data_IF_412784474165
#
_entry.id   IF_412784474165
#
_cell.length_a   1.000
_cell.length_b   1.000
_cell.length_c   1.000
_cell.angle_alpha   90.00
_cell.angle_beta   90.00
_cell.angle_gamma   90.00
#
_symmetry.space_group_name_H-M   'P 1'
#
loop_
_entity.id
_entity.type
_entity.pdbx_description
1 polymer ?
#
# COMPACT_ATOMS: atom_id res chain seq x y z
N UNK A 1 30.52 40.41 13.62
CA UNK A 1 29.26 39.64 13.80
C UNK A 1 29.43 37.95 13.43
N UNK A 2 29.69 37.08 13.81
CA UNK A 2 29.87 35.55 13.53
C UNK A 2 28.37 35.41 12.70
N UNK A 3 28.39 35.42 11.20
CA UNK A 3 27.02 34.98 10.50
C UNK A 3 26.96 33.29 10.58
N UNK A 4 26.25 32.36 11.85
CA UNK A 4 26.17 31.65 12.04
C UNK A 4 24.77 30.89 11.45
N UNK A 5 24.89 30.15 9.60
CA UNK A 5 23.66 29.71 9.20
C UNK A 5 23.00 29.12 10.20
N UNK A 6 21.42 29.62 10.49
CA UNK A 6 20.46 28.50 10.97
C UNK A 6 20.13 27.66 9.81
N UNK A 7 20.39 26.58 11.13
CA UNK A 7 20.29 24.83 10.41
C UNK A 7 18.63 24.83 11.08
N UNK A 8 17.78 24.14 10.54
CA UNK A 8 16.59 23.73 11.79
C UNK A 8 17.14 21.97 12.26
N UNK A 9 16.58 21.84 13.32
CA UNK A 9 16.56 20.80 13.93
C UNK A 9 15.52 19.94 13.08
N UNK A 10 16.19 19.09 12.72
CA UNK A 10 15.08 17.93 11.78
C UNK A 10 14.24 17.22 13.03
N UNK A 11 12.84 17.24 12.69
CA UNK A 11 12.01 16.39 13.51
C UNK A 11 12.09 15.30 13.34
N UNK A 12 13.01 14.53 12.35
CA UNK A 12 13.01 12.81 11.69
C UNK A 12 14.64 12.92 11.41
N UNK A 13 14.88 13.14 12.59
CA UNK A 13 16.89 12.73 12.06
C UNK A 13 17.09 11.55 11.76
N UNK A 14 16.06 10.24 11.58
CA UNK A 14 16.49 9.30 11.63
C UNK A 14 15.96 8.88 9.47
N UNK A 15 15.75 9.82 8.94
CA UNK A 15 15.19 9.65 7.84
C UNK A 15 16.07 9.99 6.91
N UNK A 16 16.84 9.05 5.97
CA UNK A 16 17.48 9.21 4.32
C UNK A 16 16.95 9.27 3.13
N UNK A 17 18.07 9.40 2.06
CA UNK A 17 17.30 9.24 0.98
C UNK A 17 16.67 7.40 0.63
N UNK A 18 15.30 7.61 0.09
CA UNK A 18 14.86 5.73 0.21
C UNK A 18 15.28 5.07 -1.21
N UNK A 19 15.85 3.81 -0.56
CA UNK A 19 16.37 2.98 -1.25
C UNK A 19 15.79 3.05 -2.99
N UNK A 20 14.39 3.09 -2.62
CA UNK A 20 13.70 3.26 -4.21
C UNK A 20 14.84 3.98 -5.33
N UNK A 21 14.84 5.01 -4.76
CA UNK A 21 16.12 6.31 -5.56
C UNK A 21 17.51 5.54 -6.38
N UNK A 22 18.06 5.03 -5.42
CA UNK A 22 19.21 4.17 -5.49
C UNK A 22 19.06 3.20 -6.43
N UNK A 23 18.38 1.92 -5.92
CA UNK A 23 17.91 0.84 -7.07
C UNK A 23 17.64 1.66 -8.24
N UNK A 24 16.80 2.69 -8.51
CA UNK A 24 16.25 2.85 -10.09
C UNK A 24 17.50 3.59 -10.93
N UNK A 25 18.40 4.54 -10.32
CA UNK A 25 19.63 4.91 -10.74
C UNK A 25 20.42 3.98 -11.08
N UNK A 26 21.04 3.01 -10.46
CA UNK A 26 21.28 1.93 -10.76
C UNK A 26 21.17 0.93 -11.48
N UNK A 27 19.26 0.97 -12.14
CA UNK A 27 18.75 0.20 -13.05
C UNK A 27 19.15 1.24 -14.61
N UNK A 28 18.84 2.24 -14.11
CA UNK A 28 19.24 3.26 -15.56
C UNK A 28 21.24 3.15 -16.31
N UNK A 29 21.89 3.46 -15.18
CA UNK A 29 23.37 3.02 -15.07
C UNK A 29 23.59 1.72 -16.37
N UNK A 30 23.08 0.90 -15.81
CA UNK A 30 23.39 -0.23 -16.22
C UNK A 30 22.51 -0.87 -17.47
N UNK A 31 21.46 -0.29 -18.11
CA UNK A 31 20.20 -0.38 -18.64
C UNK A 31 19.51 -2.19 -17.69
N UNK A 32 19.31 -1.51 -16.69
CA UNK A 32 18.95 -2.95 -16.39
C UNK A 32 17.37 -2.98 -16.60
N UNK A 33 16.67 -3.86 -16.23
CA UNK A 33 15.59 -4.20 -16.63
C UNK A 33 14.26 -3.60 -14.74
N UNK A 34 13.77 -3.11 -14.83
CA UNK A 34 13.50 -2.00 -13.50
C UNK A 34 12.46 -2.75 -13.37
N UNK A 35 13.03 -3.89 -12.34
CA UNK A 35 11.78 -4.47 -11.02
C UNK A 35 11.86 -3.97 -9.70
N UNK A 36 12.17 -3.10 -9.63
CA UNK A 36 12.15 -2.07 -8.16
C UNK A 36 11.10 -1.53 -7.86
N UNK A 37 10.76 -1.07 -9.20
CA UNK A 37 9.80 0.04 -8.93
C UNK A 37 8.42 -0.27 -8.44
N UNK A 38 7.53 0.06 -7.90
CA UNK A 38 6.47 -0.46 -7.58
C UNK A 38 4.87 0.25 -7.92
N UNK A 39 5.61 0.32 -9.47
CA UNK A 39 4.28 0.80 -10.48
C UNK A 39 4.32 1.06 -11.61
N UNK A 40 3.38 0.54 -12.35
CA UNK A 40 3.40 0.24 -13.66
C UNK A 40 4.23 0.38 -14.82
N UNK A 41 4.64 -0.06 -15.54
CA UNK A 41 5.29 0.79 -17.12
C UNK A 41 4.47 0.93 -17.85
N UNK A 42 3.07 0.60 -18.06
CA UNK A 42 1.94 0.52 -18.79
C UNK A 42 0.82 1.38 -18.21
N UNK A 43 0.25 2.39 -19.57
CA UNK A 43 -0.56 3.31 -18.79
C UNK A 43 -2.09 2.51 -18.20
N UNK A 44 -2.89 3.80 -18.08
CA UNK A 44 -4.21 2.94 -17.31
C UNK A 44 -5.15 3.47 -18.57
N UNK A 45 -6.21 3.27 -18.04
CA UNK A 45 -7.85 3.11 -18.84
C UNK A 45 -7.69 4.72 -19.71
N UNK A 46 -8.15 4.45 -21.14
CA UNK A 46 -8.16 5.42 -21.94
C UNK A 46 -9.39 6.50 -21.40
N UNK A 47 -10.36 5.38 -21.39
CA UNK A 47 -12.01 6.00 -20.93
C UNK A 47 -11.70 6.95 -19.59
N UNK A 48 -10.98 6.98 -18.68
CA UNK A 48 -10.61 7.69 -17.15
C UNK A 48 -9.70 8.78 -17.42
N UNK A 49 -9.04 8.90 -18.88
CA UNK A 49 -7.74 10.27 -18.91
C UNK A 49 -8.72 10.91 -19.83
N UNK A 50 -9.77 10.34 -20.56
CA UNK A 50 -11.04 11.37 -21.71
C UNK A 50 -11.53 12.05 -21.06
N UNK A 51 -12.63 11.23 -19.40
CA UNK A 51 -13.64 11.58 -18.60
C UNK A 51 -12.63 13.16 -18.02
N UNK A 52 -11.28 12.75 -17.70
CA UNK A 52 -10.18 13.92 -16.96
C UNK A 52 -10.76 15.35 -18.15
N UNK A 53 -10.19 14.92 -19.03
CA UNK A 53 -9.61 15.87 -20.18
C UNK A 53 -11.42 16.15 -20.48
N UNK A 54 -12.65 15.62 -20.54
CA UNK A 54 -13.81 16.34 -20.25
C UNK A 54 -14.13 17.72 -19.54
N UNK A 55 -14.01 17.21 -18.00
CA UNK A 55 -14.42 17.70 -16.86
C UNK A 55 -13.65 19.02 -16.92
N UNK A 56 -12.16 19.20 -17.27
CA UNK A 56 -11.65 20.03 -17.54
C UNK A 56 -12.01 21.33 -18.00
N UNK A 57 -12.35 20.41 -19.55
CA UNK A 57 -12.62 21.21 -20.71
C UNK A 57 -14.49 21.72 -20.34
N UNK A 58 -14.97 21.45 -19.27
CA UNK A 58 -16.43 21.97 -19.08
C UNK A 58 -16.30 22.84 -17.70
N UNK A 59 -15.09 23.34 -17.45
CA UNK A 59 -14.64 24.14 -16.18
C UNK A 59 -14.46 23.62 -14.84
N UNK A 60 -15.04 22.41 -14.94
CA UNK A 60 -14.90 22.26 -13.09
C UNK A 60 -13.53 21.97 -12.43
N UNK A 61 -12.63 22.88 -12.60
CA UNK A 61 -11.37 23.41 -12.04
C UNK A 61 -11.26 23.91 -10.55
N UNK A 62 -12.51 25.01 -10.41
CA UNK A 62 -12.41 25.33 -9.13
C UNK A 62 -12.68 24.13 -7.81
N UNK A 63 -12.52 25.10 -6.43
CA UNK A 63 -12.15 23.49 -5.59
C UNK A 63 -13.45 22.70 -5.09
N UNK A 64 -12.88 21.42 -5.02
CA UNK A 64 -14.14 20.74 -4.61
C UNK A 64 -14.13 21.07 -2.82
N UNK A 65 -15.50 20.19 -2.58
CA UNK A 65 -15.53 20.20 -1.32
C UNK A 65 -14.79 19.50 -0.78
N UNK A 66 -14.44 19.91 0.72
CA UNK A 66 -13.44 19.65 1.26
C UNK A 66 -13.56 17.80 1.58
N UNK A 67 -14.96 17.28 1.74
CA UNK A 67 -14.63 15.87 2.20
C UNK A 67 -14.75 15.01 0.39
N UNK A 68 -14.72 15.73 -0.11
CA UNK A 68 -14.92 15.27 -1.54
C UNK A 68 -15.39 15.53 -2.61
N UNK A 69 -15.67 15.51 -3.71
CA UNK A 69 -16.89 15.31 -4.86
C UNK A 69 -18.48 14.92 -4.15
N UNK A 70 -19.18 14.93 -4.78
CA UNK A 70 -20.65 13.95 -3.91
C UNK A 70 -20.49 12.82 -4.56
N UNK A 71 -20.31 12.95 -6.10
CA UNK A 71 -20.61 12.18 -7.01
C UNK A 71 -19.60 10.78 -6.97
N UNK A 72 -18.59 11.27 -6.19
CA UNK A 72 -17.19 10.42 -6.40
C UNK A 72 -17.84 9.41 -5.11
N UNK A 73 -17.79 10.23 -3.42
CA UNK A 73 -18.32 9.69 -2.59
C UNK A 73 -19.39 8.79 -2.54
N UNK A 74 -20.61 9.06 -3.25
CA UNK A 74 -21.80 8.31 -3.74
C UNK A 74 -21.41 6.97 -4.87
N UNK A 75 -20.44 7.40 -5.32
CA UNK A 75 -19.76 5.90 -6.36
C UNK A 75 -19.01 5.13 -5.38
N UNK A 76 -18.29 5.97 -4.91
CA UNK A 76 -17.58 4.69 -3.79
C UNK A 76 -18.44 3.80 -2.71
N UNK A 77 -19.45 4.83 -1.83
CA UNK A 77 -20.46 4.10 -1.00
C UNK A 77 -21.15 2.96 -1.68
N UNK A 78 -21.59 3.26 -2.90
CA UNK A 78 -22.15 1.91 -3.62
C UNK A 78 -21.37 0.81 -4.20
N UNK A 79 -20.37 1.23 -4.63
CA UNK A 79 -18.77 0.42 -4.83
C UNK A 79 -18.79 -0.51 -3.48
N UNK A 80 -18.80 0.14 -2.10
CA UNK A 80 -18.44 -0.60 -1.20
C UNK A 80 -19.50 -1.84 -0.92
N UNK A 81 -20.67 -1.11 -1.28
CA UNK A 81 -21.93 -2.21 -0.78
C UNK A 81 -21.94 -3.32 -1.58
N UNK A 82 -21.31 -3.03 -2.87
CA UNK A 82 -21.48 -4.32 -4.02
C UNK A 82 -20.10 -5.37 -3.52
N UNK A 83 -19.52 -4.72 -2.54
CA UNK A 83 -17.97 -5.52 -2.91
C UNK A 83 -18.36 -6.13 -1.19
N UNK A 84 -18.95 -5.93 -0.62
CA UNK A 84 -18.28 -6.06 1.52
C UNK A 84 -19.66 -5.76 1.98
N UNK A 85 -21.24 -5.98 1.12
CA UNK A 85 -22.19 -5.79 1.61
C UNK A 85 -22.55 -4.88 2.98
N UNK A 86 -22.10 -4.14 3.06
CA UNK A 86 -22.62 -2.85 3.33
C UNK A 86 -22.47 -1.24 2.68
N UNK A 87 -23.17 -0.58 2.94
CA UNK A 87 -23.01 0.51 2.68
C UNK A 87 -22.52 2.01 3.47
N UNK A 88 -21.31 2.30 3.60
CA UNK A 88 -21.35 4.07 4.56
C UNK A 88 -22.45 4.79 3.73
N UNK A 89 -22.08 5.69 5.02
CA UNK A 89 -23.02 7.16 4.66
C UNK A 89 -21.88 7.92 3.96
N UNK A 90 -22.22 8.03 2.69
CA UNK A 90 -21.70 9.02 1.66
C UNK A 90 -21.15 10.10 2.40
N UNK A 91 -22.04 10.74 3.13
CA UNK A 91 -21.79 12.29 3.51
C UNK A 91 -20.18 12.25 4.58
N UNK A 92 -20.99 10.91 5.88
CA UNK A 92 -20.34 11.33 7.01
C UNK A 92 -19.18 10.21 6.52
N UNK A 93 -18.87 9.19 6.28
CA UNK A 93 -18.08 8.18 5.82
C UNK A 93 -16.83 7.88 5.17
N UNK A 94 -17.19 8.76 4.07
CA UNK A 94 -16.15 8.71 2.85
C UNK A 94 -15.50 9.80 2.85
N UNK A 95 -13.86 10.03 2.93
CA UNK A 95 -13.46 11.15 2.85
C UNK A 95 -12.39 10.96 1.60
N UNK A 96 -12.09 11.57 0.61
CA UNK A 96 -11.38 11.85 -0.78
C UNK A 96 -10.04 12.51 0.25
N UNK A 97 -9.03 11.80 -0.61
CA UNK A 97 -7.19 12.33 -0.01
C UNK A 97 -6.49 12.17 -1.17
N UNK A 98 -5.12 13.13 -1.13
CA UNK A 98 -4.46 13.25 -2.23
C UNK A 98 -3.94 11.78 -2.36
N UNK A 99 -4.29 10.98 -2.57
CA UNK A 99 -3.57 9.73 -2.68
C UNK A 99 -4.21 9.19 -0.92
N UNK A 100 -3.63 7.37 -1.47
CA UNK A 100 -3.57 6.42 -0.18
C UNK A 100 -2.74 7.06 1.19
N UNK A 101 -1.43 7.87 0.74
CA UNK A 101 -0.52 8.59 1.08
C UNK A 101 -1.00 9.16 2.34
N UNK A 102 -1.82 10.31 1.98
CA UNK A 102 -2.41 11.20 2.82
C UNK A 102 -3.55 10.87 3.49
N UNK A 103 -4.40 9.93 3.02
CA UNK A 103 -5.43 9.01 4.03
C UNK A 103 -4.29 8.15 4.78
N UNK A 104 -3.82 7.69 4.39
CA UNK A 104 -2.94 7.00 6.33
C UNK A 104 -2.54 8.30 6.83
N UNK A 105 -1.81 9.33 6.49
CA UNK A 105 -1.18 10.30 7.35
C UNK A 105 -1.97 11.25 8.17
N UNK A 106 -3.26 11.43 7.50
CA UNK A 106 -4.23 11.89 8.07
C UNK A 106 -5.11 11.11 9.08
N UNK A 107 -5.38 9.89 8.89
CA UNK A 107 -5.67 8.82 9.72
C UNK A 107 -4.96 8.87 11.16
N UNK A 108 -3.50 8.66 11.02
CA UNK A 108 -2.59 8.24 11.71
C UNK A 108 -2.40 9.47 12.75
N UNK A 109 -2.19 10.97 11.95
CA UNK A 109 -2.55 12.21 12.80
C UNK A 109 -3.71 12.43 13.95
N UNK A 110 -5.04 11.94 13.15
CA UNK A 110 -6.27 12.48 14.04
C UNK A 110 -6.43 11.72 15.12
N UNK A 111 -5.28 10.00 15.24
CA UNK A 111 -6.12 9.01 16.12
C UNK A 111 -4.63 8.96 16.89
N UNK A 112 -3.57 9.34 16.70
CA UNK A 112 -2.80 8.84 17.60
C UNK A 112 -1.85 10.40 18.87
N UNK A 113 -2.20 10.11 19.62
CA UNK A 113 -1.42 11.29 20.67
C UNK A 113 -0.26 10.98 21.13
N UNK A 114 0.23 11.91 21.54
CA UNK A 114 2.03 11.76 22.41
C UNK A 114 1.85 10.59 23.27
N UNK A 115 2.99 9.37 22.78
CA UNK A 115 2.79 8.29 23.91
C UNK A 115 1.83 7.24 23.78
N UNK A 116 0.85 7.49 23.07
CA UNK A 116 0.19 6.41 22.44
C UNK A 116 0.50 5.21 21.62
N UNK A 117 0.91 4.19 21.95
CA UNK A 117 1.63 2.97 20.97
C UNK A 117 0.96 2.69 19.63
N UNK A 118 1.32 2.07 18.73
CA UNK A 118 1.00 1.72 17.35
C UNK A 118 1.41 0.71 17.55
N UNK A 119 0.88 -0.57 16.80
CA UNK A 119 0.88 -2.10 16.19
C UNK A 119 1.03 -1.71 14.73
N UNK A 120 2.13 -2.13 14.18
CA UNK A 120 2.77 -2.20 13.17
C UNK A 120 3.34 -3.67 12.77
N UNK A 121 3.28 -4.59 11.49
CA UNK A 121 3.79 -5.49 10.88
C UNK A 121 4.77 -5.05 10.45
N UNK A 122 6.12 -5.83 10.13
CA UNK A 122 7.38 -5.48 9.65
C UNK A 122 7.50 -6.81 8.55
N UNK A 123 7.68 -6.93 7.55
CA UNK A 123 8.38 -6.08 6.86
C UNK A 123 7.31 -5.08 6.19
N UNK A 124 7.55 -3.39 6.57
CA UNK A 124 5.97 -2.74 6.04
C UNK A 124 6.56 -1.81 5.64
N UNK A 125 5.68 -1.38 5.20
CA UNK A 125 5.86 0.32 4.14
C UNK A 125 6.07 1.47 4.73
N UNK A 126 6.90 2.07 4.25
CA UNK A 126 7.50 2.92 5.27
C UNK A 126 7.33 4.16 5.48
N UNK A 127 5.61 4.35 5.17
CA UNK A 127 5.06 5.88 5.64
C UNK A 127 4.38 5.91 6.96
N UNK A 128 4.58 4.63 7.33
CA UNK A 128 3.55 4.42 8.51
C UNK A 128 3.95 4.79 9.84
N UNK A 129 5.56 4.38 9.85
CA UNK A 129 6.37 4.67 11.20
C UNK A 129 7.01 6.44 11.15
N UNK A 130 6.95 6.89 10.37
CA UNK A 130 7.08 8.71 9.88
C UNK A 130 5.85 9.66 10.58
N UNK A 131 4.89 8.92 10.35
CA UNK A 131 3.67 9.44 10.92
C UNK A 131 3.11 9.57 12.26
N UNK A 132 3.41 8.05 12.88
CA UNK A 132 3.38 7.91 14.11
C UNK A 132 4.14 9.08 14.67
N UNK A 133 5.57 8.81 14.34
CA UNK A 133 6.70 9.79 14.84
C UNK A 133 6.49 11.12 15.18
N UNK A 134 5.90 11.70 14.15
CA UNK A 134 5.31 13.00 14.00
C UNK A 134 3.94 13.71 14.89
N UNK A 135 3.39 12.45 15.31
CA UNK A 135 2.20 12.53 15.91
C UNK A 135 2.91 12.41 17.49
N UNK A 136 4.28 12.00 17.79
CA UNK A 136 4.74 11.72 19.43
C UNK A 136 4.15 10.55 19.62
N UNK A 137 3.71 9.43 18.93
CA UNK A 137 3.46 8.03 19.23
C UNK A 137 4.90 7.36 19.03
N UNK A 138 4.47 6.01 19.65
CA UNK A 138 5.17 5.15 19.97
C UNK A 138 4.81 3.24 18.79
N UNK A 139 6.02 3.27 18.15
CA UNK A 139 5.83 2.32 16.91
C UNK A 139 6.34 1.32 18.08
N UNK A 140 5.26 -0.28 17.91
CA UNK A 140 5.11 -1.30 18.39
C UNK A 140 5.40 -2.38 17.45
N UNK A 141 6.80 -3.13 16.48
CA UNK A 141 6.29 -3.88 16.19
C UNK A 141 6.27 -5.26 16.37
N UNK A 142 5.78 -5.93 15.19
CA UNK A 142 5.72 -7.71 15.22
C UNK A 142 6.69 -7.79 14.13
N UNK A 143 7.17 -8.85 13.82
CA UNK A 143 8.46 -9.53 12.90
C UNK A 143 7.78 -9.99 11.96
N UNK A 144 6.81 -10.00 11.20
CA UNK A 144 6.14 -11.35 10.29
C UNK A 144 7.49 -11.99 9.87
N UNK A 145 7.55 -13.43 9.41
CA UNK A 145 8.63 -14.63 9.81
C UNK A 145 7.75 -15.26 7.88
N UNK A 146 8.99 -15.29 7.33
CA UNK A 146 8.94 -15.82 5.92
C UNK A 146 8.85 -17.69 5.73
N UNK A 147 7.85 -18.14 5.43
CA UNK A 147 7.42 -18.10 3.84
C UNK A 147 6.46 -17.51 3.83
N UNK A 148 5.12 -17.76 4.66
CA UNK A 148 4.28 -17.10 4.53
C UNK A 148 3.63 -16.28 5.37
N UNK A 149 4.52 -15.58 6.41
CA UNK A 149 4.42 -14.04 6.98
C UNK A 149 2.73 -13.66 7.68
N UNK A 150 2.68 -15.00 8.86
CA UNK A 150 0.92 -15.46 9.47
C UNK A 150 1.96 -14.17 10.68
N UNK A 151 0.26 -13.59 10.73
CA UNK A 151 0.20 -12.91 12.49
C UNK A 151 0.58 -13.91 13.24
N UNK A 152 1.92 -14.24 14.24
CA UNK A 152 1.52 -14.37 15.43
C UNK A 152 0.49 -14.10 16.87
N UNK A 153 -0.18 -14.44 16.59
CA UNK A 153 -1.36 -14.18 17.86
C UNK A 153 -0.73 -13.93 19.35
N UNK A 154 -0.20 -14.85 19.68
CA UNK A 154 0.62 -14.94 20.68
C UNK A 154 1.50 -13.75 20.86
N UNK A 155 2.27 -13.57 20.04
CA UNK A 155 2.93 -11.91 20.25
C UNK A 155 2.45 -10.82 20.27
N UNK A 156 1.69 -11.40 19.32
CA UNK A 156 0.08 -9.85 19.30
C UNK A 156 0.07 -9.35 20.37
N UNK A 157 -0.83 -10.52 20.95
CA UNK A 157 -1.19 -10.18 22.67
C UNK A 157 -0.35 -9.86 23.38
N UNK A 158 1.07 -10.38 23.01
CA UNK A 158 1.89 -9.64 24.14
C UNK A 158 2.71 -8.33 23.63
N UNK A 159 2.29 -7.87 22.95
CA UNK A 159 2.46 -6.21 22.55
C UNK A 159 1.46 -5.70 22.53
N UNK A 160 0.54 -5.47 23.45
CA UNK A 160 -0.53 -5.50 23.79
C UNK A 160 -0.35 -4.50 25.02
N UNK A 161 -0.39 -3.10 25.58
CA UNK A 161 -0.62 -2.53 26.76
C UNK A 161 -1.95 -1.73 26.94
N UNK A 162 -1.95 -0.95 28.17
CA UNK A 162 -2.98 0.38 28.17
C UNK A 162 -2.70 1.42 27.24
N UNK A 163 -1.31 1.38 26.91
CA UNK A 163 -1.47 2.73 25.83
C UNK A 163 -1.19 2.29 24.15
N UNK A 164 -1.67 0.68 23.79
CA UNK A 164 -2.02 0.08 22.81
C UNK A 164 -2.97 1.63 22.03
N UNK A 165 -3.20 2.25 21.20
CA UNK A 165 -4.46 2.96 20.53
C UNK A 165 -4.73 2.32 19.19
N UNK A 166 -3.66 1.80 18.31
CA UNK A 166 -3.93 1.67 16.87
C UNK A 166 -2.98 0.46 16.70
N UNK A 167 -3.93 -0.17 15.71
CA UNK A 167 -3.36 -1.65 14.72
C UNK A 167 -3.23 -0.89 13.62
N UNK A 168 -2.12 -0.99 12.69
CA UNK A 168 -1.81 -0.73 11.60
C UNK A 168 -1.73 -1.88 10.53
N UNK A 169 -2.51 -2.09 9.80
CA UNK A 169 -2.40 -3.69 9.46
C UNK A 169 -2.72 -3.02 7.32
N UNK A 170 -1.86 -3.83 6.81
CA UNK A 170 -1.93 -3.62 5.30
C UNK A 170 -1.84 -4.90 4.47
N UNK A 171 -3.24 -4.70 3.78
CA UNK A 171 -3.68 -6.34 2.99
C UNK A 171 -4.50 -6.07 2.05
N UNK A 172 -4.32 -6.81 0.68
CA UNK A 172 -2.78 -7.19 0.60
C UNK A 172 -1.92 -6.44 0.74
N UNK A 173 -0.41 -7.41 1.32
CA UNK A 173 1.12 -7.49 2.52
C UNK A 173 1.60 -6.60 1.20
N UNK A 174 2.30 -5.72 1.19
CA UNK A 174 3.57 -4.74 0.65
C UNK A 174 4.00 -4.89 1.69
N UNK A 175 5.80 -5.28 1.41
CA UNK A 175 6.02 -6.31 0.45
C UNK A 175 6.03 -7.81 0.01
N UNK A 176 5.59 -8.13 1.78
CA UNK A 176 5.20 -9.90 1.54
C UNK A 176 4.51 -10.86 0.10
N UNK A 177 3.83 -9.84 0.09
CA UNK A 177 2.62 -10.55 -1.22
C UNK A 177 1.69 -11.62 -0.86
N UNK A 178 1.18 -11.72 0.45
CA UNK A 178 0.62 -12.62 1.80
C UNK A 178 -0.93 -11.54 1.77
N UNK A 179 -1.60 -12.18 1.97
CA UNK A 179 -3.54 -11.81 2.16
C UNK A 179 -4.10 -11.99 3.39
N UNK A 180 -4.29 -11.05 4.30
CA UNK A 180 -5.11 -11.44 5.48
C UNK A 180 -6.41 -11.72 5.01
N UNK A 181 -6.99 -13.52 5.91
CA UNK A 181 -7.85 -13.70 5.78
C UNK A 181 -9.19 -13.45 6.03
N UNK A 182 -10.33 -14.20 6.07
CA UNK A 182 -11.05 -13.63 7.31
C UNK A 182 -11.00 -14.23 8.49
N UNK A 183 -10.31 -15.52 8.80
CA UNK A 183 -9.85 -15.89 10.36
C UNK A 183 -9.11 -14.76 10.64
N UNK A 184 -7.99 -14.18 9.92
CA UNK A 184 -7.11 -13.32 10.43
C UNK A 184 -7.70 -11.82 11.22
N UNK A 185 -8.91 -10.93 10.69
CA UNK A 185 -9.76 -10.15 11.18
C UNK A 185 -10.27 -10.74 12.60
N UNK A 186 -11.17 -11.85 12.46
CA UNK A 186 -11.41 -12.21 13.30
C UNK A 186 -11.02 -12.80 14.92
N UNK A 187 -9.95 -13.42 14.54
CA UNK A 187 -8.89 -12.69 15.67
C UNK A 187 -8.32 -11.94 15.47
N UNK A 188 -8.06 -10.76 15.16
CA UNK A 188 -8.10 -9.46 15.41
C UNK A 188 -8.84 -8.83 16.37
N UNK A 189 -10.12 -8.85 16.21
CA UNK A 189 -11.27 -8.45 16.96
C UNK A 189 -11.56 -9.26 18.36
N UNK A 190 -10.92 -10.43 18.04
CA UNK A 190 -10.96 -11.16 19.70
C UNK A 190 -9.62 -10.62 20.68
N UNK A 191 -8.63 -10.25 19.96
CA UNK A 191 -7.35 -9.59 20.46
C UNK A 191 -7.74 -8.18 21.17
N UNK A 192 -8.43 -7.32 20.64
CA UNK A 192 -8.56 -6.44 20.40
C UNK A 192 -9.83 -5.77 21.69
N UNK A 193 -11.10 -6.53 21.25
CA UNK A 193 -12.33 -6.04 21.53
C UNK A 193 -12.62 -5.46 22.96
N UNK A 194 -11.98 -5.95 23.88
CA UNK A 194 -12.44 -5.35 25.27
C UNK A 194 -11.40 -3.82 25.62
N UNK A 195 -10.51 -3.51 24.29
CA UNK A 195 -9.31 -2.34 24.53
C UNK A 195 -9.78 -0.73 23.71
N UNK A 196 -9.76 0.20 23.99
CA UNK A 196 -9.94 1.47 22.90
C UNK A 196 -9.19 1.75 21.83
N UNK A 197 -8.65 0.29 21.01
CA UNK A 197 -7.70 0.37 20.33
C UNK A 197 -8.50 0.35 18.76
N UNK A 198 -7.91 1.21 17.85
CA UNK A 198 -8.29 1.65 16.50
C UNK A 198 -7.66 0.74 15.56
N UNK A 199 -8.36 0.35 14.54
CA UNK A 199 -7.49 -0.10 13.01
C UNK A 199 -7.42 0.69 12.00
N UNK A 200 -6.57 0.67 11.36
CA UNK A 200 -5.78 1.14 10.46
C UNK A 200 -5.90 0.09 9.16
N UNK A 201 -6.15 -0.17 7.92
CA UNK A 201 -6.29 -1.49 7.29
C UNK A 201 -6.05 -0.77 6.11
N UNK A 202 -4.96 -0.43 5.51
CA UNK A 202 -4.21 -0.21 4.50
C UNK A 202 -4.80 -1.30 3.56
N UNK A 203 -5.96 -1.41 2.41
CA UNK A 203 -6.36 -1.99 1.04
C UNK A 203 -5.84 -1.43 0.12
N UNK A 204 -4.98 -0.66 -0.04
CA UNK A 204 -4.91 -0.28 -1.61
C UNK A 204 -4.57 -1.13 -2.92
N UNK A 205 -4.03 -2.26 -2.53
CA UNK A 205 -4.33 -3.58 -3.19
C UNK A 205 -5.35 -3.85 -3.71
N UNK A 206 -6.74 -3.89 -2.77
CA UNK A 206 -8.27 -5.25 -2.34
C UNK A 206 -8.34 -5.85 -3.39
N UNK A 207 -8.33 -4.94 -4.80
CA UNK A 207 -8.43 -5.60 -6.62
C UNK A 207 -7.25 -6.46 -6.45
N UNK A 208 -6.22 -6.84 -5.82
CA UNK A 208 -5.24 -7.42 -6.53
C UNK A 208 -5.17 -9.01 -5.21
N UNK A 209 -6.24 -9.32 -5.20
CA UNK A 209 -5.91 -10.52 -4.44
C UNK A 209 -6.20 -11.95 -5.05
N UNK A 210 -5.49 -13.10 -5.33
CA UNK A 210 -5.21 -14.30 -6.24
C UNK A 210 -6.44 -15.29 -5.55
N UNK A 211 -6.54 -15.12 -4.31
CA UNK A 211 -7.58 -16.40 -3.69
C UNK A 211 -8.70 -16.22 -4.22
N UNK A 212 -9.31 -17.38 -3.83
CA UNK A 212 -10.36 -18.25 -4.60
C UNK A 212 -11.89 -17.15 -3.63
N UNK A 213 -11.60 -16.93 -2.51
CA UNK A 213 -12.63 -16.17 -1.82
C UNK A 213 -12.70 -14.97 -2.00
N UNK A 214 -12.06 -14.15 -2.83
CA UNK A 214 -11.38 -12.89 -3.36
C UNK A 214 -11.26 -11.56 -1.44
N UNK A 215 -11.00 -10.82 -1.20
CA UNK A 215 -9.98 -9.90 -0.89
C UNK A 215 -11.28 -10.39 0.39
N UNK A 216 -10.88 -10.28 1.86
CA UNK A 216 -11.14 -9.97 2.93
C UNK A 216 -11.01 -8.81 3.54
N UNK A 217 -11.96 -7.51 3.47
CA UNK A 217 -11.78 -6.47 4.02
C UNK A 217 -11.90 -6.03 5.70
N UNK A 218 -11.07 -5.14 6.36
CA UNK A 218 -12.15 -4.57 7.61
C UNK A 218 -13.22 -4.72 7.20
N UNK A 219 -13.84 -3.89 6.51
CA UNK A 219 -15.23 -3.65 6.02
C UNK A 219 -16.03 -4.67 6.07
N UNK A 220 -15.65 -5.44 5.72
CA UNK A 220 -16.71 -6.76 5.88
C UNK A 220 -16.56 -7.35 7.27
N UNK A 221 -16.04 -7.32 8.34
CA UNK A 221 -16.41 -7.73 9.76
C UNK A 221 -17.17 -6.53 10.46
N UNK A 222 -18.60 -6.94 10.64
CA UNK A 222 -19.20 -5.33 11.62
C UNK A 222 -18.37 -5.06 12.69
N UNK A 223 -18.32 -5.44 13.30
CA UNK A 223 -17.41 -4.76 14.75
C UNK A 223 -16.19 -4.04 14.78
N UNK A 224 -15.40 -5.12 13.65
CA UNK A 224 -13.84 -4.29 13.54
C UNK A 224 -14.32 -3.03 12.74
N UNK A 225 -15.54 -2.79 11.83
CA UNK A 225 -15.57 -1.73 10.91
C UNK A 225 -15.97 -0.38 12.05
N UNK A 226 -16.76 -0.39 12.82
CA UNK A 226 -17.18 0.44 13.76
C UNK A 226 -16.08 1.10 14.54
N UNK A 227 -14.89 1.05 14.30
CA UNK A 227 -13.28 1.13 15.43
C UNK A 227 -12.41 1.01 13.99
N UNK A 228 -12.56 1.05 12.94
CA UNK A 228 -11.36 0.82 11.45
C UNK A 228 -11.70 2.10 10.67
N UNK A 229 -10.17 2.63 10.43
CA UNK A 229 -10.54 2.91 8.75
C UNK A 229 -9.87 2.30 7.95
N UNK A 230 -10.72 1.81 6.88
CA UNK A 230 -10.12 1.06 5.67
C UNK A 230 -9.59 2.16 4.63
N UNK A 231 -8.11 1.99 3.75
CA UNK A 231 -7.47 3.23 2.89
C UNK A 231 -7.47 1.98 1.38
N UNK A 232 -7.72 3.16 0.45
CA UNK A 232 -7.76 2.50 -0.71
C UNK A 232 -7.17 3.88 -1.59
N UNK A 233 -6.48 3.33 -2.84
CA UNK A 233 -5.92 4.14 -3.61
C UNK A 233 -6.84 3.77 -5.37
N UNK A 234 -7.07 5.22 -6.11
CA UNK A 234 -7.36 4.74 -6.84
C UNK A 234 -6.33 4.61 -8.50
N UNK A 235 -5.30 5.29 -7.37
CA UNK A 235 -3.72 5.18 -8.41
C UNK A 235 -3.15 4.02 -8.71
N UNK A 236 -3.78 2.91 -7.94
CA UNK A 236 -3.13 1.67 -8.12
C UNK A 236 -3.95 0.57 -8.46
N UNK A 237 -5.34 1.05 -8.26
CA UNK A 237 -6.29 0.77 -8.87
C UNK A 237 -6.46 0.66 -10.71
N UNK A 238 -5.98 1.90 -11.03
CA UNK A 238 -6.31 2.25 -12.47
C UNK A 238 -4.81 2.85 -13.10
N UNK A 239 -3.79 1.93 -12.57
CA UNK A 239 -2.72 1.87 -12.94
C UNK A 239 -1.64 3.15 -13.54
N UNK A 240 -2.05 4.72 -12.72
CA UNK A 240 -1.78 6.16 -12.70
C UNK A 240 -1.48 6.35 -11.49
N UNK A 241 0.01 5.70 -11.30
CA UNK A 241 0.23 6.24 -9.32
C UNK A 241 0.48 8.08 -9.06
N UNK A 242 0.80 8.50 -10.53
CA UNK A 242 0.89 9.60 -10.70
C UNK A 242 -0.35 10.73 -10.03
N UNK A 243 -1.09 10.43 -10.68
CA UNK A 243 -2.85 11.13 -10.35
C UNK A 243 -3.22 11.59 -8.36
N UNK A 244 -2.33 10.25 -7.82
CA UNK A 244 -2.62 10.88 -6.84
C UNK A 244 -3.94 11.04 -6.14
N UNK A 245 -4.58 10.21 -6.44
CA UNK A 245 -5.96 10.35 -5.90
C UNK A 245 -6.53 8.77 -4.57
N UNK A 246 -6.82 8.66 -3.73
CA UNK A 246 -7.16 7.98 -2.63
C UNK A 246 -8.30 8.48 -1.53
N UNK A 247 -8.76 7.37 -1.15
CA UNK A 247 -9.76 7.73 -0.01
C UNK A 247 -9.56 6.84 1.07
N UNK A 248 -10.61 7.03 2.44
CA UNK A 248 -10.79 5.91 3.40
C UNK A 248 -12.10 6.16 3.50
N UNK A 249 -12.44 4.89 4.20
CA UNK A 249 -13.66 4.48 5.09
C UNK A 249 -13.97 4.43 6.28
N UNK A 250 -14.42 5.73 7.02
CA UNK A 250 -14.61 4.94 8.28
C UNK A 250 -15.80 5.69 9.15
N UNK A 251 -16.86 5.12 10.17
CA UNK A 251 -17.85 5.63 10.73
C UNK A 251 -17.36 7.06 11.02
N UNK A 252 -18.58 7.82 10.98
CA UNK A 252 -18.74 9.04 11.19
C UNK A 252 -18.22 9.73 12.23
N UNK A 253 -17.97 9.42 13.60
CA UNK A 253 -17.44 9.93 14.42
C UNK A 253 -15.66 9.86 14.20
N UNK A 254 -14.76 8.95 13.78
CA UNK A 254 -13.65 8.74 12.83
C UNK A 254 -13.35 9.96 11.88
N UNK A 255 -13.97 9.64 10.94
CA UNK A 255 -14.17 10.27 9.69
C UNK A 255 -14.00 11.53 10.12
N UNK A 256 -14.98 12.08 11.04
CA UNK A 256 -14.94 13.58 10.90
C UNK A 256 -13.27 14.10 11.93
N UNK A 257 -12.77 13.48 12.17
CA UNK A 257 -11.51 13.86 12.76
C UNK A 257 -10.48 13.18 12.55
N UNK A 258 -10.60 12.67 11.44
CA UNK A 258 -9.59 12.86 9.77
C UNK A 258 -9.97 13.84 8.82
N UNK A 259 -11.52 14.32 8.68
CA UNK A 259 -11.38 15.90 7.94
C UNK A 259 -10.77 16.66 8.79
N UNK A 260 -10.96 16.70 10.16
CA UNK A 260 -10.37 18.07 10.49
C UNK A 260 -8.45 17.96 10.58
N UNK A 261 -7.97 17.05 10.41
CA UNK A 261 -7.05 17.26 9.66
C UNK A 261 -6.61 17.08 8.13
N UNK A 262 -7.02 16.73 7.41
CA UNK A 262 -7.25 16.55 5.77
C UNK A 262 -7.65 18.28 5.54
N UNK A 263 -8.68 18.73 6.07
CA UNK A 263 -9.08 20.22 5.59
C UNK A 263 -7.88 21.23 5.57
N UNK A 264 -6.54 20.83 6.36
CA UNK A 264 -5.64 21.54 6.55
C UNK A 264 -4.08 20.80 5.93
N UNK A 265 -4.43 19.68 5.63
CA UNK A 265 -3.46 19.07 4.91
C UNK A 265 -3.10 19.64 3.20
N UNK A 266 -4.74 19.47 2.81
CA UNK A 266 -4.35 19.81 0.79
C UNK A 266 -5.62 20.54 1.35
N UNK A 267 -6.97 20.45 2.18
CA UNK A 267 -7.97 21.32 1.95
C UNK A 267 -9.34 20.43 0.97
N UNK A 268 -8.77 20.69 -0.26
CA UNK A 268 -9.37 19.51 -1.14
C UNK A 268 -8.71 18.96 -2.35
N UNK A 269 -9.10 17.95 -3.12
CA UNK A 269 -7.96 17.13 -3.92
C UNK A 269 -8.93 17.55 -4.88
N UNK A 270 -7.98 17.11 -6.31
CA UNK A 270 -7.86 17.30 -7.61
C UNK A 270 -9.87 17.37 -8.30
N UNK A 271 -9.91 18.49 -8.17
CA UNK A 271 -11.44 18.24 -8.38
C UNK A 271 -12.01 17.56 -10.07
N UNK A 272 -10.82 17.93 -11.43
CA UNK A 272 -11.88 17.31 -12.59
C UNK A 272 -11.06 15.49 -12.67
N UNK A 273 -10.32 15.56 -11.74
CA UNK A 273 -9.68 14.07 -11.51
C UNK A 273 -10.74 12.98 -10.19
N UNK A 274 -11.72 13.73 -9.49
CA UNK A 274 -12.77 13.09 -8.75
C UNK A 274 -13.24 13.04 -9.71
N UNK A 275 -14.32 13.72 -10.53
CA UNK A 275 -14.91 13.80 -11.48
C UNK A 275 -15.06 12.48 -12.19
N UNK A 276 -13.90 12.80 -12.97
CA UNK A 276 -13.57 10.84 -13.66
C UNK A 276 -13.66 10.21 -13.38
N UNK A 277 -13.00 9.70 -12.00
CA UNK A 277 -12.99 8.73 -11.21
C UNK A 277 -14.20 8.61 -11.09
N UNK A 278 -14.88 9.14 -10.87
CA UNK A 278 -16.65 8.95 -10.79
C UNK A 278 -17.31 8.16 -11.58
N UNK A 279 -17.16 8.90 -12.82
CA UNK A 279 -17.42 8.12 -14.00
C UNK A 279 -16.87 6.96 -13.80
N UNK A 280 -15.56 6.94 -14.47
CA UNK A 280 -14.84 5.49 -14.23
C UNK A 280 -15.70 4.14 -13.22
N UNK A 281 -16.08 4.09 -12.26
CA UNK A 281 -16.59 3.88 -11.07
C UNK A 281 -17.76 3.23 -11.32
N UNK A 282 -18.67 4.32 -12.32
CA UNK A 282 -20.18 4.29 -12.74
C UNK A 282 -20.17 3.25 -13.96
N UNK A 283 -18.83 3.42 -15.08
CA UNK A 283 -19.18 3.41 -16.10
C UNK A 283 -18.55 1.87 -16.48
N UNK A 284 -17.77 1.60 -15.62
CA UNK A 284 -16.92 0.08 -15.92
C UNK A 284 -16.36 -0.42 -14.73
N UNK A 285 -17.51 -0.95 -14.02
CA UNK A 285 -17.09 -1.46 -12.73
C UNK A 285 -16.47 -2.68 -12.92
N UNK A 286 -16.81 -3.73 -13.73
CA UNK A 286 -16.12 -4.76 -14.51
C UNK A 286 -14.40 -5.10 -13.93
N UNK A 287 -13.85 -3.13 -14.34
CA UNK A 287 -12.55 -3.22 -14.56
C UNK A 287 -11.79 -3.81 -13.06
N UNK A 288 -11.90 -3.44 -12.10
CA UNK A 288 -11.78 -3.74 -10.21
C UNK A 288 -11.89 -5.09 -10.36
N UNK A 289 -12.90 -6.04 -11.19
CA UNK A 289 -13.66 -7.25 -11.03
C UNK A 289 -12.55 -8.51 -11.87
N UNK A 290 -11.85 -7.28 -12.82
CA UNK A 290 -10.77 -8.08 -13.99
C UNK A 290 -9.66 -8.20 -13.52
N UNK A 291 -9.45 -7.19 -12.39
CA UNK A 291 -8.02 -7.08 -11.67
C UNK A 291 -7.05 -8.18 -11.25
N UNK A 292 -8.00 -9.24 -10.54
CA UNK A 292 -6.85 -10.45 -10.12
C UNK A 292 -6.42 -11.18 -11.21
N UNK A 293 -7.02 -11.39 -12.40
CA UNK A 293 -6.70 -12.55 -13.58
C UNK A 293 -5.79 -11.59 -14.32
N UNK A 294 -6.23 -10.30 -14.65
CA UNK A 294 -5.01 -9.77 -15.35
C UNK A 294 -3.79 -9.33 -14.61
N UNK A 295 -3.44 -9.14 -13.54
CA UNK A 295 -1.99 -9.36 -12.61
C UNK A 295 -1.86 -11.10 -12.29
N UNK A 296 -2.72 -12.12 -12.06
CA UNK A 296 -2.45 -13.65 -11.94
C UNK A 296 -1.43 -13.72 -13.38
N UNK A 297 -1.71 -13.88 -14.25
CA UNK A 297 -1.30 -13.76 -15.93
C UNK A 297 0.49 -13.34 -16.21
N UNK A 298 -0.05 -12.14 -15.39
CA UNK A 298 1.56 -11.57 -15.36
C UNK A 298 2.78 -11.93 -14.35
N UNK A 299 1.71 -12.43 -13.16
CA UNK A 299 2.57 -13.13 -12.10
C UNK A 299 3.23 -14.18 -12.57
N UNK A 300 2.00 -14.67 -12.96
CA UNK A 300 2.98 -16.53 -13.80
C UNK A 300 3.83 -16.35 -14.92
N UNK A 301 3.74 -15.14 -15.30
CA UNK A 301 5.28 -15.06 -16.37
C UNK A 301 6.34 -15.36 -15.67
N UNK A 302 6.70 -14.74 -14.42
CA UNK A 302 7.73 -14.48 -13.74
C UNK A 302 8.04 -15.81 -12.91
N UNK A 303 6.60 -16.75 -12.01
CA UNK A 303 6.65 -17.48 -11.89
C UNK A 303 6.70 -18.79 -12.36
N UNK A 304 6.77 -19.07 -13.51
CA UNK A 304 7.11 -20.07 -14.34
C UNK A 304 8.38 -19.99 -15.12
N UNK A 305 8.70 -19.12 -15.22
CA UNK A 305 10.22 -18.58 -15.95
C UNK A 305 11.64 -19.00 -14.68
N UNK A 306 11.28 -18.48 -13.20
CA UNK A 306 12.04 -18.80 -12.01
C UNK A 306 11.65 -20.21 -11.17
N UNK A 307 10.85 -20.97 -11.74
CA UNK A 307 10.63 -22.56 -11.53
C UNK A 307 11.85 -23.19 -12.33
N UNK A 308 11.98 -22.98 -13.41
CA UNK A 308 13.81 -23.65 -14.08
C UNK A 308 15.09 -22.76 -13.25
N UNK A 309 15.15 -21.64 -12.37
CA UNK A 309 15.76 -21.08 -11.88
C UNK A 309 16.68 -21.71 -10.65
N UNK A 310 17.38 -21.33 -10.39
CA UNK A 310 17.76 -21.84 -9.02
C UNK A 310 17.35 -21.10 -7.75
N UNK A 311 16.77 -19.88 -8.07
CA UNK A 311 16.05 -18.88 -7.31
C UNK A 311 14.55 -20.06 -7.32
N UNK A 312 14.28 -19.42 -5.44
CA UNK A 312 12.84 -19.75 -4.95
C UNK A 312 11.80 -19.03 -5.23
N UNK A 313 10.71 -19.07 -5.09
CA UNK A 313 9.35 -18.34 -4.75
C UNK A 313 9.17 -18.44 -3.96
N UNK A 314 8.29 -17.13 -2.82
CA UNK A 314 7.60 -17.34 -1.93
C UNK A 314 6.37 -17.64 -2.62
N UNK A 315 5.03 -18.40 -1.97
CA UNK A 315 3.90 -18.06 -2.13
C UNK A 315 3.18 -16.49 -2.20
N UNK A 316 2.86 -15.73 -3.62
CA UNK A 316 1.82 -14.58 -4.11
C UNK A 316 0.62 -14.88 -3.88
N UNK A 317 -0.02 -14.25 -2.85
CA UNK A 317 -1.57 -14.27 -2.17
C UNK A 317 -2.29 -13.02 -3.03
N UNK A 318 -1.46 -11.89 -3.15
CA UNK A 318 -2.07 -10.94 -3.74
C UNK A 318 -1.01 -10.01 -3.99
N UNK A 319 -1.33 -8.22 -4.04
CA UNK A 319 -0.32 -7.41 -4.43
C UNK A 319 0.07 -7.70 -6.31
N UNK A 320 0.89 -6.73 -6.50
CA UNK A 320 1.79 -6.79 -7.71
C UNK A 320 3.24 -7.16 -7.35
N UNK A 321 2.97 -7.16 -6.42
CA UNK A 321 5.04 -8.25 -5.88
C UNK A 321 4.98 -9.62 -5.56
N UNK A 322 6.10 -10.36 -5.86
CA UNK A 322 6.50 -11.32 -5.74
C UNK A 322 8.61 -11.43 -4.89
N UNK A 323 7.80 -11.93 -4.02
CA UNK A 323 9.18 -12.56 -3.61
C UNK A 323 9.73 -13.63 -3.83
N UNK A 324 11.10 -13.58 -4.06
CA UNK A 324 12.06 -14.19 -4.19
C UNK A 324 13.34 -14.62 -3.40
N UNK A 325 13.61 -15.68 -2.92
CA UNK A 325 14.59 -16.47 -1.98
C UNK A 325 15.84 -16.78 -2.72
N UNK A 326 17.37 -16.10 -2.95
CA UNK A 326 18.02 -16.57 -3.44
C UNK A 326 19.01 -17.03 -2.88
N UNK A 327 19.29 -17.87 -1.97
CA UNK A 327 20.05 -18.79 -0.97
C UNK A 327 20.83 -19.89 -1.81
N UNK A 328 20.13 -20.19 -3.01
CA UNK A 328 21.11 -21.19 -3.53
C UNK A 328 21.91 -20.97 -4.75
N UNK A 329 22.03 -19.23 -5.12
CA UNK A 329 22.84 -18.44 -5.74
C UNK A 329 23.47 -17.39 -5.39
N UNK A 330 23.63 -17.48 -4.46
CA UNK A 330 24.48 -16.17 -3.57
C UNK A 330 24.70 -16.45 -1.81
N UNK A 331 26.01 -15.58 -1.50
CA UNK A 331 25.99 -15.92 0.31
C UNK A 331 25.81 -14.34 0.28
N UNK A 332 26.10 -13.23 -0.24
CA UNK A 332 26.16 -12.22 0.12
C UNK A 332 24.54 -11.79 0.67
N UNK A 333 24.28 -10.32 1.63
CA UNK A 333 23.18 -9.84 1.88
C UNK A 333 22.36 -9.07 0.58
N UNK A 334 21.34 -9.14 1.23
CA UNK A 334 19.97 -9.06 0.41
C UNK A 334 20.35 -7.46 -0.56
N UNK A 335 20.75 -6.16 0.23
CA UNK A 335 21.41 -5.02 -0.46
C UNK A 335 22.32 -5.35 -1.66
N UNK A 336 23.30 -5.88 -1.10
CA UNK A 336 24.61 -6.36 -2.05
C UNK A 336 24.21 -6.92 -3.09
N UNK A 337 23.51 -8.41 -2.34
CA UNK A 337 22.76 -9.16 -4.09
C UNK A 337 21.81 -8.44 -5.23
N UNK A 338 21.24 -7.51 -4.73
CA UNK A 338 20.28 -6.69 -5.40
C UNK A 338 20.81 -5.70 -6.60
N UNK A 339 22.15 -5.27 -5.88
CA UNK A 339 23.20 -4.10 -6.27
C UNK A 339 23.73 -5.18 -7.65
N UNK A 340 24.75 -6.20 -7.39
CA UNK A 340 25.11 -7.62 -8.27
C UNK A 340 23.94 -7.82 -9.18
N UNK A 341 22.54 -8.48 -9.17
CA UNK A 341 21.63 -8.47 -9.71
C UNK A 341 21.17 -7.66 -11.12
N UNK A 342 21.40 -6.62 -10.21
CA UNK A 342 21.49 -5.28 -11.03
C UNK A 342 22.68 -5.35 -12.00
N UNK A 343 23.73 -4.95 -12.01
CA UNK A 343 24.99 -4.74 -12.33
C UNK A 343 25.35 -6.27 -13.41
N UNK A 344 25.28 -7.62 -12.92
CA UNK A 344 25.50 -8.82 -13.94
C UNK A 344 24.33 -9.21 -14.68
N UNK A 345 23.46 -8.94 -13.84
CA UNK A 345 22.48 -10.06 -14.32
C UNK A 345 21.21 -9.13 -15.58
N UNK A 346 21.86 -7.63 -15.17
CA UNK A 346 20.31 -6.81 -15.29
C UNK A 346 19.05 -7.01 -15.17
N UNK A 347 18.95 -7.09 -13.90
CA UNK A 347 17.51 -7.32 -13.10
C UNK A 347 17.62 -6.01 -11.87
N UNK A 348 16.61 -5.61 -12.27
CA UNK A 348 16.77 -4.55 -10.80
C UNK A 348 15.58 -4.85 -9.86
N UNK A 349 16.61 -5.37 -8.72
CA UNK A 349 14.92 -5.97 -7.17
C UNK A 349 14.77 -4.88 -6.30
N UNK A 350 14.32 -4.76 -5.29
CA UNK A 350 14.20 -4.05 -3.93
C UNK A 350 14.63 -5.47 -3.10
N UNK A 351 15.66 -4.93 -2.02
CA UNK A 351 16.15 -5.74 -0.44
C UNK A 351 14.45 -6.24 0.24
N UNK A 352 14.18 -6.52 0.97
CA UNK A 352 13.48 -7.05 1.49
C UNK A 352 13.64 -6.82 3.22
N UNK A 353 15.14 -6.54 3.18
CA UNK A 353 15.37 -5.91 4.65
C UNK A 353 14.94 -4.12 5.20
N UNK A 354 14.74 -4.10 3.63
CA UNK A 354 14.74 -1.87 3.47
C UNK A 354 13.16 -2.03 4.26
N UNK A 355 12.49 -2.83 4.46
CA UNK A 355 10.82 -2.52 5.04
C UNK A 355 11.43 -2.98 6.55
N UNK A 356 12.25 -3.62 6.78
CA UNK A 356 12.34 -4.16 8.47
C UNK A 356 13.44 -3.24 9.13
N UNK A 357 12.78 -2.52 10.24
CA UNK A 357 13.91 -1.43 11.16
C UNK A 357 14.95 -2.66 12.05
N UNK A 358 14.32 -4.06 11.84
CA UNK A 358 15.13 -5.01 12.69
C UNK A 358 16.14 -5.69 11.82
N UNK A 359 17.40 -5.78 12.00
CA UNK A 359 17.90 -7.14 11.59
C UNK A 359 16.99 -8.19 10.70
N UNK A 360 16.81 -8.30 9.31
CA UNK A 360 16.07 -9.31 8.76
C UNK A 360 17.08 -10.67 8.13
N UNK A 361 17.24 -11.88 8.91
CA UNK A 361 18.40 -12.72 8.62
C UNK A 361 18.04 -13.79 7.56
N UNK A 362 17.43 -13.20 6.38
CA UNK A 362 16.42 -14.23 5.25
C UNK A 362 17.29 -13.35 3.98
N UNK A 363 17.64 -14.38 2.90
CA UNK A 363 18.00 -13.67 1.63
C UNK A 363 16.69 -13.94 0.69
N UNK A 364 16.09 -12.65 0.92
CA UNK A 364 14.37 -12.14 0.48
C UNK A 364 14.87 -11.06 -0.58
N UNK A 365 14.07 -11.07 -1.55
CA UNK A 365 14.09 -10.07 -2.29
C UNK A 365 12.61 -9.97 -3.16
N UNK A 366 12.36 -8.23 -3.38
CA UNK A 366 11.02 -8.06 -3.77
C UNK A 366 11.07 -7.90 -5.36
N UNK A 367 10.39 -8.76 -5.95
CA UNK A 367 10.46 -8.34 -7.41
C UNK A 367 8.86 -7.47 -7.85
N UNK A 368 8.48 -6.40 -8.74
CA UNK A 368 7.35 -5.94 -9.00
C UNK A 368 6.65 -6.23 -10.43
N UNK A 369 6.04 -7.18 -10.59
CA UNK A 369 5.54 -7.41 -11.72
C UNK A 369 4.41 -6.59 -12.19
N UNK A 370 4.35 -5.38 -12.50
CA UNK A 370 2.91 -4.46 -12.55
C UNK A 370 4.05 -4.15 -13.70
N UNK A 371 4.18 -4.98 -15.04
CA UNK A 371 5.22 -4.74 -16.24
C UNK A 371 4.19 -4.75 -17.42
N UNK A 372 4.62 -4.23 -18.54
CA UNK A 372 4.31 -4.85 -19.62
C UNK A 372 4.82 -6.14 -20.05
N UNK A 373 3.93 -6.71 -20.97
CA UNK A 373 4.93 -7.91 -20.95
C UNK A 373 5.75 -8.57 -21.82
N UNK A 374 6.40 -7.51 -22.44
CA UNK A 374 7.59 -7.66 -23.35
C UNK A 374 8.82 -7.15 -22.11
N UNK A 375 8.76 -6.36 -20.74
CA UNK A 375 9.34 -6.31 -19.92
C UNK A 375 9.49 -7.62 -18.91
N UNK A 376 8.15 -8.36 -18.47
CA UNK A 376 8.62 -9.26 -17.98
C UNK A 376 9.17 -10.55 -18.29
N UNK A 377 8.79 -10.27 -20.01
CA UNK A 377 9.66 -11.75 -20.68
C UNK A 377 11.00 -11.28 -20.72
N UNK A 378 11.86 -10.12 -20.81
CA UNK A 378 12.80 -10.23 -20.83
C UNK A 378 13.81 -10.13 -19.12
N UNK A 379 12.65 -9.84 -18.65
CA UNK A 379 13.40 -10.51 -16.97
C UNK A 379 13.50 -11.64 -16.91
N UNK A 380 12.31 -12.18 -17.18
CA UNK A 380 12.06 -13.97 -17.21
C UNK A 380 13.58 -14.41 -17.55
N UNK A 381 14.32 -14.29 -18.81
CA UNK A 381 15.04 -14.88 -19.69
C UNK A 381 16.18 -14.26 -18.95
N UNK A 382 16.74 -13.14 -17.93
CA UNK A 382 17.85 -13.18 -17.64
C UNK A 382 17.66 -13.52 -16.44
N UNK A 383 16.35 -13.98 -15.35
CA UNK A 383 16.68 -14.48 -14.52
C UNK A 383 16.73 -15.95 -14.13
N UNK A 384 16.56 -16.28 -15.13
CA UNK A 384 16.41 -17.72 -15.57
C UNK A 384 18.12 -18.82 -15.65
N UNK A 385 19.44 -17.19 -15.94
CA UNK A 385 20.35 -17.77 -16.19
C UNK A 385 21.01 -18.20 -14.67
N UNK A 386 20.65 -17.84 -13.53
CA UNK A 386 20.71 -18.08 -12.16
C UNK A 386 20.67 -19.49 -12.09
#
# INVERSE_FOLDING_TARGET
MTNNPLIPQSKLPQLGTTIFTQMSALAQQHQAINLSQGFPDFDGPRYLQERLAYHVAQGANQYAPMTGVQALREAIAQKTERLYGYQPDADSDITVTAGATEALYAAITALVRNGDEVICFDPSYDSYSPAIALSGGIVKRMALQPPHFRVDWQEFAALLSERTRLVILNTPHNPSATVWQQADFAALWQAIAGHEIFVISDEVYEHINFSQQGHASVLAHPQLRERAVAVSSFGKTYHMTGWKVGYCVAPAPISAEIRKVHQYLTFSVNTPAQLALADMLRAEPEHYLALPDFYRQKRDILVNALNESRLEILPCEGTYFLLVDYSAVSTLDDVEFCQWLTQEHGVAAIPLSVFCADPFPHKLIRLCFAKKESTLLAAAERLRQL
#
